data_IF_116372409702
#
_entry.id   IF_116372409702
#
_cell.length_a   1.000
_cell.length_b   1.000
_cell.length_c   1.000
_cell.angle_alpha   90.00
_cell.angle_beta   90.00
_cell.angle_gamma   90.00
#
_symmetry.space_group_name_H-M   'P 1'
#
loop_
_entity.id
_entity.type
_entity.pdbx_description
1 polymer ?
#
# COMPACT_ATOMS: atom_id res chain seq x y z
N UNK A 1 -0.19 23.15 1.42
CA UNK A 1 0.22 24.18 3.08
C UNK A 1 -1.01 24.46 3.34
N UNK A 2 -0.70 24.32 5.14
CA UNK A 2 -2.31 24.76 5.70
C UNK A 2 -2.96 24.03 5.96
N UNK A 3 -2.93 22.67 5.81
CA UNK A 3 -4.07 21.69 5.35
C UNK A 3 -5.40 20.98 6.55
N UNK A 4 -6.04 21.97 6.65
CA UNK A 4 -7.08 21.55 8.01
C UNK A 4 -8.47 20.95 7.56
N UNK A 5 -8.38 20.12 7.60
CA UNK A 5 -9.72 18.76 7.22
C UNK A 5 -10.42 18.38 8.85
N UNK A 6 -11.90 18.62 8.83
CA UNK A 6 -12.32 18.31 9.73
C UNK A 6 -13.58 17.24 9.02
N UNK A 7 -14.85 16.93 10.05
CA UNK A 7 -15.81 16.24 9.67
C UNK A 7 -16.69 16.30 10.53
N UNK A 8 -18.19 17.05 10.11
CA UNK A 8 -19.03 16.75 10.74
C UNK A 8 -19.61 15.72 11.05
N UNK A 9 -19.89 15.63 12.48
CA UNK A 9 -20.41 14.59 13.70
C UNK A 9 -21.00 14.89 14.07
N UNK A 10 -22.64 14.52 14.03
CA UNK A 10 -23.87 15.47 14.64
C UNK A 10 -23.52 16.94 14.77
N UNK A 11 -23.82 17.33 15.89
CA UNK A 11 -23.58 18.71 15.90
C UNK A 11 -22.16 19.21 16.17
N UNK A 12 -21.23 18.52 16.27
CA UNK A 12 -19.57 19.07 16.40
C UNK A 12 -19.03 18.65 15.07
N UNK A 13 -18.05 19.36 14.85
CA UNK A 13 -16.52 18.82 13.83
C UNK A 13 -15.63 18.41 14.43
N UNK A 14 -15.60 17.46 14.03
CA UNK A 14 -13.84 16.23 14.36
C UNK A 14 -12.78 17.17 13.61
N UNK A 15 -11.85 17.77 13.54
CA UNK A 15 -10.85 17.95 13.09
C UNK A 15 -9.68 16.69 12.92
N UNK A 16 -9.54 16.30 11.80
CA UNK A 16 -8.60 14.53 11.53
C UNK A 16 -7.20 15.37 11.30
N UNK A 17 -7.25 16.50 10.57
CA UNK A 17 -5.85 16.90 9.87
C UNK A 17 -5.81 18.40 10.38
N UNK A 18 -4.76 18.63 10.97
CA UNK A 18 -4.43 20.41 11.38
C UNK A 18 -3.03 20.90 11.10
N UNK A 19 -3.34 21.75 10.35
CA UNK A 19 -2.39 22.93 9.77
C UNK A 19 -1.46 21.92 9.11
N UNK A 20 -1.55 21.05 8.29
CA UNK A 20 -0.43 20.21 7.92
C UNK A 20 0.25 21.14 6.17
N UNK A 21 1.31 20.89 6.37
CA UNK A 21 2.15 21.56 5.41
C UNK A 21 3.30 20.83 4.87
N UNK A 22 3.01 20.26 3.55
CA UNK A 22 4.64 19.81 2.97
C UNK A 22 4.22 19.76 1.80
N UNK A 23 5.86 19.81 1.08
CA UNK A 23 5.96 19.32 -0.66
C UNK A 23 6.37 18.17 -0.88
N UNK A 24 5.97 17.77 -2.34
CA UNK A 24 6.93 16.52 -3.22
C UNK A 24 7.23 17.02 -4.26
N UNK A 25 8.79 16.73 -4.29
CA UNK A 25 9.26 17.39 -5.23
C UNK A 25 9.41 15.89 -6.81
N UNK A 26 9.69 16.90 -7.62
CA UNK A 26 9.56 15.86 -8.34
C UNK A 26 10.91 14.63 -8.65
N UNK A 27 10.23 13.64 -8.85
CA UNK A 27 10.97 11.92 -8.87
C UNK A 27 11.21 11.58 -7.51
N UNK A 28 10.47 12.23 -6.78
CA UNK A 28 11.19 12.32 -5.13
C UNK A 28 9.86 11.22 -4.84
N UNK A 29 10.47 10.21 -3.94
CA UNK A 29 9.66 9.23 -2.63
C UNK A 29 9.55 10.10 -1.11
N UNK A 30 8.12 10.41 -0.51
CA UNK A 30 7.87 11.39 0.10
C UNK A 30 7.20 9.73 0.90
N UNK A 31 7.70 10.05 1.92
CA UNK A 31 6.82 8.86 3.30
C UNK A 31 5.80 10.01 4.00
N UNK A 32 4.96 9.41 4.13
CA UNK A 32 3.66 9.72 5.33
C UNK A 32 3.53 9.00 6.65
N UNK A 33 4.51 8.99 7.97
CA UNK A 33 4.47 8.20 8.51
C UNK A 33 3.53 8.74 10.09
N UNK A 34 3.21 7.80 10.95
CA UNK A 34 2.35 7.79 11.84
C UNK A 34 1.56 6.34 12.65
N UNK A 35 1.33 6.97 13.73
CA UNK A 35 0.22 6.13 14.43
C UNK A 35 -1.09 5.70 13.11
N UNK A 36 -1.98 4.67 13.61
CA UNK A 36 -2.88 4.37 12.88
C UNK A 36 -4.22 5.42 13.53
N UNK A 37 -5.06 5.77 12.77
CA UNK A 37 -5.60 7.18 12.99
C UNK A 37 -5.05 9.20 13.22
N UNK A 38 -3.45 9.00 12.74
CA UNK A 38 -2.89 10.48 12.75
C UNK A 38 -3.46 11.03 11.70
N UNK A 39 -3.98 11.01 11.01
CA UNK A 39 -4.47 11.67 10.03
C UNK A 39 -3.82 11.25 8.73
N UNK A 40 -3.08 10.25 8.03
CA UNK A 40 -2.40 9.80 7.06
C UNK A 40 -3.07 9.94 5.29
N UNK A 41 -4.32 8.80 5.55
CA UNK A 41 -4.65 8.72 4.69
C UNK A 41 -6.14 9.57 4.41
N UNK A 42 -6.57 10.73 5.57
CA UNK A 42 -7.59 11.50 5.17
C UNK A 42 -6.24 12.60 4.56
N UNK A 43 -5.67 12.99 4.77
CA UNK A 43 -4.29 13.74 3.94
C UNK A 43 -3.91 13.34 2.55
N UNK A 44 -4.09 12.28 2.52
CA UNK A 44 -3.36 11.62 0.92
C UNK A 44 -5.46 11.80 0.16
N UNK A 45 -6.17 11.42 0.69
CA UNK A 45 -7.55 11.55 0.06
C UNK A 45 -8.09 13.22 -0.22
N UNK A 46 -7.35 13.80 0.90
CA UNK A 46 -7.52 15.19 0.43
C UNK A 46 -7.21 15.89 -0.84
N UNK A 47 -5.51 14.76 -1.29
CA UNK A 47 -5.02 15.90 -2.60
C UNK A 47 -6.29 15.31 -3.96
N UNK A 48 -7.09 14.10 -3.59
CA UNK A 48 -7.45 13.80 -4.91
C UNK A 48 -9.47 14.04 -4.64
N UNK A 49 -9.78 14.84 -3.41
CA UNK A 49 -10.52 15.31 -3.15
C UNK A 49 -11.94 14.02 -3.20
N UNK A 50 -11.13 12.62 -2.38
CA UNK A 50 -12.23 11.36 -2.49
C UNK A 50 -12.66 11.39 -0.98
N UNK A 51 -12.72 12.21 0.10
CA UNK A 51 -13.39 12.11 1.48
C UNK A 51 -14.72 12.19 0.39
N UNK A 52 -15.51 12.30 1.50
CA UNK A 52 -17.23 11.74 1.90
C UNK A 52 -17.78 13.67 1.47
N UNK A 53 -18.52 13.64 0.54
CA UNK A 53 -19.16 15.13 0.34
C UNK A 53 -20.03 15.54 1.64
N UNK A 54 -20.49 16.81 1.57
CA UNK A 54 -21.47 17.15 2.63
C UNK A 54 -20.70 16.92 3.94
N UNK A 55 -19.90 16.27 4.05
CA UNK A 55 -19.66 15.47 5.60
C UNK A 55 -18.38 16.36 6.08
N UNK A 56 -17.84 16.85 5.09
CA UNK A 56 -15.82 17.17 4.85
C UNK A 56 -15.74 18.43 4.85
N UNK A 57 -14.95 18.93 5.80
CA UNK A 57 -14.98 20.61 5.32
C UNK A 57 -13.47 20.94 5.73
N UNK A 58 -13.20 21.70 4.73
CA UNK A 58 -11.86 22.44 4.10
C UNK A 58 -11.59 23.82 5.17
N UNK A 59 -11.03 23.89 5.67
CA UNK A 59 -10.92 25.37 6.84
C UNK A 59 -10.30 26.21 5.77
N UNK A 60 -11.08 27.44 5.78
CA UNK A 60 -9.97 28.58 5.10
C UNK A 60 -8.69 28.72 4.89
N UNK A 61 -8.04 29.09 4.06
CA UNK A 61 -6.40 29.03 4.11
C UNK A 61 -6.06 27.89 3.71
N UNK A 62 -6.52 26.59 3.95
CA UNK A 62 -6.08 25.35 3.29
C UNK A 62 -5.70 25.34 2.14
N UNK A 63 -4.46 24.98 1.43
CA UNK A 63 -4.39 24.90 0.16
C UNK A 63 -3.66 23.62 -0.85
N UNK A 64 -4.08 22.89 -1.40
CA UNK A 64 -3.34 21.99 -2.01
C UNK A 64 -2.88 21.85 -3.59
N UNK A 65 -1.95 22.11 -3.91
CA UNK A 65 -1.65 22.19 -5.65
C UNK A 65 -0.90 21.59 -6.11
N UNK A 66 -1.40 21.36 -7.42
CA UNK A 66 -0.90 20.56 -7.96
C UNK A 66 -0.06 21.41 -9.05
N UNK A 67 1.47 21.55 -9.55
CA UNK A 67 1.63 22.57 -10.01
C UNK A 67 1.40 23.77 -9.87
N UNK A 68 0.64 24.72 -10.50
CA UNK A 68 0.25 25.77 -10.28
C UNK A 68 -1.25 25.80 -10.50
N UNK A 69 -1.88 24.69 -10.08
CA UNK A 69 -3.54 24.81 -10.14
C UNK A 69 -3.78 24.13 -8.64
N UNK A 70 -4.69 24.69 -8.16
CA UNK A 70 -5.31 24.96 -6.48
C UNK A 70 -6.69 23.47 -7.12
N UNK A 71 -5.99 22.51 -6.25
CA UNK A 71 -6.95 21.50 -6.66
C UNK A 71 -7.99 21.57 -5.91
N UNK A 72 -8.41 22.06 -4.67
CA UNK A 72 -9.38 22.44 -3.68
C UNK A 72 -10.57 23.15 -4.37
N UNK A 73 -10.12 24.05 -4.97
CA UNK A 73 -11.00 24.94 -6.25
C UNK A 73 -11.61 24.19 -7.08
N UNK A 74 -11.06 23.03 -7.61
CA UNK A 74 -11.66 22.30 -8.94
C UNK A 74 -12.76 21.93 -8.91
N UNK A 75 -13.73 21.94 -10.33
CA UNK A 75 -14.64 21.94 -10.25
C UNK A 75 -14.37 19.97 -10.53
N UNK A 76 -15.55 18.88 -10.59
CA UNK A 76 -15.82 17.91 -10.96
C UNK A 76 -14.86 17.47 -12.11
N UNK A 77 -15.11 18.20 -12.98
CA UNK A 77 -14.52 17.75 -15.00
C UNK A 77 -13.45 18.36 -14.71
N UNK A 78 -12.70 18.94 -14.06
CA UNK A 78 -11.20 19.07 -13.50
C UNK A 78 -10.50 18.29 -12.98
N UNK A 79 -10.94 17.91 -11.41
CA UNK A 79 -10.74 16.50 -10.80
C UNK A 79 -10.95 15.29 -11.58
N UNK A 80 -11.97 14.96 -12.60
CA UNK A 80 -11.87 13.72 -13.72
C UNK A 80 -10.65 14.35 -14.36
N UNK A 81 -10.04 15.20 -14.66
CA UNK A 81 -8.51 15.03 -15.68
C UNK A 81 -7.59 14.83 -14.84
N UNK A 82 -7.41 14.94 -13.53
CA UNK A 82 -6.41 14.59 -12.74
C UNK A 82 -6.25 13.55 -12.07
N UNK A 83 -7.02 12.80 -11.96
CA UNK A 83 -7.87 11.92 -10.91
C UNK A 83 -7.71 10.70 -11.44
N UNK A 84 -6.97 9.14 -11.50
CA UNK A 84 -6.13 8.49 -12.92
C UNK A 84 -5.18 8.52 -13.66
N UNK A 85 -5.09 9.62 -14.25
CA UNK A 85 -4.23 10.28 -15.05
C UNK A 85 -3.20 10.97 -14.79
N UNK A 86 -3.08 12.03 -14.14
CA UNK A 86 -2.27 12.86 -13.29
C UNK A 86 -1.77 12.24 -11.67
N UNK A 87 -2.48 12.17 -10.51
CA UNK A 87 -1.97 11.76 -9.99
C UNK A 87 -3.26 10.34 -9.95
N UNK A 88 -2.61 9.55 -9.63
CA UNK A 88 -3.13 8.34 -9.11
C UNK A 88 -3.24 7.84 -7.61
N UNK A 89 -3.95 6.67 -7.26
CA UNK A 89 -3.68 6.13 -5.72
C UNK A 89 -4.00 4.58 -6.06
N UNK A 90 -3.36 4.28 -4.71
CA UNK A 90 -3.04 2.76 -4.28
C UNK A 90 -4.09 2.85 -3.05
N UNK A 91 -4.87 1.90 -2.75
CA UNK A 91 -5.68 1.89 -1.69
C UNK A 91 -5.41 1.13 -0.64
N UNK A 92 -5.58 1.29 0.57
CA UNK A 92 -4.75 0.35 1.72
C UNK A 92 -5.21 -1.23 1.52
N UNK A 93 -6.48 -1.12 1.19
CA UNK A 93 -7.17 -3.07 1.29
C UNK A 93 -7.06 -2.83 -0.44
N UNK A 94 -6.25 -4.29 -0.99
CA UNK A 94 -6.36 -4.58 -2.28
C UNK A 94 -7.69 -5.81 -2.38
N UNK A 95 -7.92 -6.25 -1.38
CA UNK A 95 -9.35 -7.11 -1.55
C UNK A 95 -10.40 -6.52 -2.02
N UNK A 96 -10.82 -5.30 -1.65
CA UNK A 96 -11.96 -4.63 -2.02
C UNK A 96 -11.91 -3.01 -3.24
N UNK A 97 -10.45 -3.31 -3.54
CA UNK A 97 -10.11 -2.10 -5.08
C UNK A 97 -10.00 -3.00 -5.88
N UNK A 98 -10.20 -4.21 -5.80
CA UNK A 98 -10.66 -5.13 -7.25
C UNK A 98 -12.02 -5.26 -7.16
N UNK A 99 -12.81 -5.11 -8.59
CA UNK A 99 -13.82 -6.09 -8.59
C UNK A 99 -14.06 -7.16 -8.83
N UNK A 100 -14.38 -7.90 -7.70
CA UNK A 100 -14.59 -9.70 -7.99
C UNK A 100 -15.23 -10.01 -9.23
N UNK A 101 -15.96 -9.36 -9.65
CA UNK A 101 -16.78 -10.13 -11.03
C UNK A 101 -16.29 -9.40 -11.97
N UNK A 102 -15.31 -9.16 -12.25
CA UNK A 102 -14.76 -8.78 -13.31
C UNK A 102 -13.40 -9.16 -13.59
N UNK A 103 -12.61 -9.69 -14.46
CA UNK A 103 -11.55 -9.85 -14.86
C UNK A 103 -10.51 -8.99 -14.62
N UNK A 104 -9.32 -9.43 -14.41
CA UNK A 104 -8.59 -8.02 -13.90
C UNK A 104 -8.03 -7.48 -15.13
N UNK A 105 -8.02 -8.10 -16.46
CA UNK A 105 -7.22 -7.65 -17.67
C UNK A 105 -8.24 -6.00 -17.95
N UNK A 106 -9.71 -6.79 -17.92
CA UNK A 106 -10.71 -5.41 -18.26
C UNK A 106 -10.51 -4.37 -17.40
N UNK A 107 -10.61 -4.73 -15.95
CA UNK A 107 -10.10 -3.55 -14.80
C UNK A 107 -9.15 -2.81 -15.77
N UNK A 108 -8.02 -3.55 -16.13
CA UNK A 108 -6.83 -2.15 -16.44
C UNK A 108 -6.99 -1.73 -17.55
N UNK A 109 -7.64 -2.66 -18.84
CA UNK A 109 -8.12 -1.87 -19.83
C UNK A 109 -9.23 -0.79 -19.72
N UNK A 110 -10.38 -1.11 -18.65
CA UNK A 110 -11.16 0.41 -18.24
C UNK A 110 -10.34 1.33 -17.64
N UNK A 111 -9.72 1.22 -16.85
CA UNK A 111 -8.89 2.44 -16.74
C UNK A 111 -8.00 3.03 -17.79
N UNK A 112 -7.87 2.97 -18.84
CA UNK A 112 -7.23 3.87 -19.53
C UNK A 112 -8.43 4.13 -20.74
N UNK A 113 -9.52 3.47 -20.87
CA UNK A 113 -10.48 3.67 -22.05
C UNK A 113 -10.92 5.06 -21.37
N UNK A 114 -11.05 5.25 -19.71
CA UNK A 114 -11.77 6.28 -19.17
C UNK A 114 -10.87 7.55 -19.34
N UNK A 115 -9.59 7.58 -19.85
CA UNK A 115 -8.59 8.57 -20.02
C UNK A 115 -8.42 8.95 -21.25
N UNK A 116 -8.16 8.16 -22.43
CA UNK A 116 -7.88 7.65 -23.39
C UNK A 116 -8.52 7.83 -24.83
N UNK A 117 -8.62 8.27 -25.78
CA UNK A 117 -9.66 7.85 -26.67
C UNK A 117 -8.65 6.72 -27.70
N UNK A 118 -8.93 5.10 -27.57
CA UNK A 118 -8.24 5.04 -28.04
C UNK A 118 -9.38 3.71 -28.32
N UNK A 119 -8.60 2.72 -29.76
CA UNK A 119 -9.26 1.40 -29.76
C UNK A 119 -9.04 0.29 -28.40
N UNK A 120 -10.01 -0.40 -27.70
CA UNK A 120 -10.27 -1.36 -26.90
C UNK A 120 -9.37 -2.55 -27.25
N UNK A 121 -8.30 -2.49 -28.47
CA UNK A 121 -7.66 -3.67 -29.03
C UNK A 121 -6.25 -2.64 -28.67
N UNK A 122 -6.22 -1.61 -28.21
CA UNK A 122 -5.05 -0.50 -28.03
C UNK A 122 -4.62 -0.90 -26.70
N UNK A 123 -6.16 -0.76 -26.03
CA UNK A 123 -5.79 -0.66 -24.55
C UNK A 123 -5.58 -2.00 -23.71
N UNK A 124 -6.36 -2.61 -24.32
CA UNK A 124 -5.85 -4.20 -23.90
C UNK A 124 -4.51 -4.67 -23.91
N UNK A 125 -4.05 -4.53 -25.44
CA UNK A 125 -2.34 -4.34 -25.85
C UNK A 125 -1.28 -3.33 -24.48
N UNK A 126 -1.42 -2.19 -24.35
CA UNK A 126 -1.04 -2.00 -23.40
C UNK A 126 -1.33 -2.25 -21.51
N UNK A 127 -2.40 -2.62 -21.56
CA UNK A 127 -2.71 -3.58 -20.00
C UNK A 127 -1.56 -4.71 -20.55
N UNK A 128 -1.80 -5.28 -21.11
CA UNK A 128 -0.90 -6.53 -20.99
C UNK A 128 0.96 -6.38 -20.84
N UNK A 129 0.94 -5.17 -21.61
CA UNK A 129 2.61 -4.65 -21.43
C UNK A 129 2.48 -4.40 -20.17
N UNK A 130 1.68 -3.61 -19.65
CA UNK A 130 2.51 -3.08 -17.96
C UNK A 130 2.00 -4.34 -17.30
N UNK A 131 1.22 -5.33 -17.49
CA UNK A 131 1.37 -6.98 -16.90
C UNK A 131 2.63 -7.63 -16.85
N UNK A 132 3.24 -7.52 -17.91
CA UNK A 132 4.52 -8.17 -18.11
C UNK A 132 5.63 -7.31 -17.15
N UNK A 133 5.41 -5.73 -17.29
CA UNK A 133 6.24 -4.93 -16.67
C UNK A 133 6.02 -4.91 -14.86
N UNK A 134 4.86 -5.12 -14.70
CA UNK A 134 5.12 -5.75 -13.12
C UNK A 134 5.14 -7.03 -13.26
N UNK A 135 5.66 -7.82 -13.52
CA UNK A 135 6.14 -8.87 -13.55
C UNK A 135 4.86 -10.29 -13.22
N UNK A 136 3.65 -9.99 -13.97
CA UNK A 136 2.61 -10.60 -13.37
C UNK A 136 2.59 -11.92 -14.68
N UNK A 137 3.26 -13.57 -13.84
CA UNK A 137 3.79 -14.65 -14.56
C UNK A 137 1.81 -15.24 -15.74
N UNK A 138 2.13 -16.28 -16.42
CA UNK A 138 1.22 -16.92 -17.26
C UNK A 138 0.53 -15.61 -17.96
N UNK A 139 0.81 -14.59 -18.40
CA UNK A 139 0.39 -13.30 -18.71
C UNK A 139 -1.09 -13.31 -19.27
N UNK A 140 -1.02 -14.25 -20.69
CA UNK A 140 -2.59 -14.79 -21.07
C UNK A 140 -3.71 -15.04 -20.39
N UNK A 141 -3.75 -16.54 -19.30
CA UNK A 141 -4.48 -16.84 -18.56
C UNK A 141 -4.58 -15.87 -17.47
N UNK A 142 -3.67 -14.93 -16.81
CA UNK A 142 -4.23 -13.99 -15.61
C UNK A 142 -4.66 -12.91 -15.84
N UNK A 143 -4.69 -12.21 -17.75
CA UNK A 143 -5.39 -11.43 -18.07
C UNK A 143 -6.92 -11.56 -17.84
N UNK A 144 -7.00 -12.92 -18.12
CA UNK A 144 -8.47 -13.78 -17.98
C UNK A 144 -8.99 -14.15 -17.05
N UNK A 145 -8.42 -14.20 -16.12
CA UNK A 145 -8.37 -14.08 -14.60
C UNK A 145 -9.26 -13.18 -13.68
N UNK A 146 -10.08 -13.89 -13.06
CA UNK A 146 -10.90 -13.13 -11.27
C UNK A 146 -9.28 -12.65 -10.52
N UNK A 147 -9.98 -11.92 -9.35
CA UNK A 147 -9.05 -11.47 -8.44
C UNK A 147 -8.99 -12.16 -7.72
N UNK A 148 -9.84 -13.09 -7.54
CA UNK A 148 -10.19 -14.62 -6.12
C UNK A 148 -9.12 -15.95 -6.97
N UNK A 149 -8.52 -16.01 -7.79
CA UNK A 149 -8.24 -16.56 -8.82
C UNK A 149 -6.15 -16.45 -8.59
N UNK A 150 -6.06 -15.14 -8.14
CA UNK A 150 -4.54 -14.47 -7.69
C UNK A 150 -4.08 -14.59 -6.18
N UNK A 151 -2.85 -14.65 -6.08
CA UNK A 151 -2.44 -14.99 -5.08
C UNK A 151 -2.13 -13.27 -4.67
N UNK A 152 -2.32 -12.84 -3.19
CA UNK A 152 -1.99 -11.66 -2.44
C UNK A 152 -1.12 -10.56 -2.96
N UNK A 153 0.11 -11.30 -3.65
CA UNK A 153 1.13 -10.52 -3.99
C UNK A 153 0.57 -10.17 -6.02
N UNK A 154 0.37 -11.16 -6.18
CA UNK A 154 -0.47 -10.99 -8.38
C UNK A 154 -1.10 -9.93 -8.09
N UNK A 155 -2.42 -9.99 -7.05
CA UNK A 155 -3.79 -8.84 -6.77
C UNK A 155 -2.88 -7.30 -6.75
N UNK A 156 -1.89 -7.58 -5.74
CA UNK A 156 -0.84 -6.10 -5.60
C UNK A 156 -0.65 -5.41 -6.70
N UNK A 157 0.40 -6.59 -7.57
CA UNK A 157 1.09 -6.35 -8.88
C UNK A 157 0.15 -5.63 -9.91
N UNK A 158 -1.07 -6.05 -9.92
CA UNK A 158 -2.83 -5.82 -10.91
C UNK A 158 -3.11 -4.56 -10.56
N UNK A 159 -3.04 -4.17 -9.16
CA UNK A 159 -3.52 -2.50 -8.84
C UNK A 159 -2.35 -1.89 -8.99
N UNK A 160 -1.08 -1.48 -8.88
CA UNK A 160 0.15 -1.15 -9.57
C UNK A 160 -0.41 -0.72 -10.41
N UNK A 161 -0.47 -2.20 -11.70
CA UNK A 161 -0.54 -2.16 -12.83
C UNK A 161 -1.57 -0.61 -13.22
N UNK A 162 -2.72 -0.97 -12.71
CA UNK A 162 -3.67 -0.63 -12.33
C UNK A 162 -4.16 0.99 -12.57
N UNK A 163 -2.82 1.66 -11.25
CA UNK A 163 -2.71 2.86 -10.84
C UNK A 163 -1.59 3.42 -11.61
N UNK A 164 -0.62 2.65 -12.56
CA UNK A 164 -0.20 3.35 -13.63
C UNK A 164 -0.24 3.20 -15.11
N UNK A 165 -1.27 3.01 -15.45
CA UNK A 165 -1.78 2.41 -16.86
C UNK A 165 -2.02 3.50 -17.44
N UNK A 166 -1.85 4.94 -17.26
CA UNK A 166 -2.21 6.13 -17.86
C UNK A 166 -0.82 7.12 -17.33
N UNK A 167 0.24 6.62 -16.67
CA UNK A 167 1.39 7.44 -16.40
C UNK A 167 1.32 8.42 -15.57
N UNK A 168 0.72 8.20 -14.23
CA UNK A 168 1.15 9.29 -13.50
C UNK A 168 2.06 9.88 -13.58
N UNK A 169 2.37 11.33 -12.86
CA UNK A 169 3.11 12.30 -12.13
C UNK A 169 3.66 11.88 -10.60
N UNK A 170 2.05 11.35 -10.05
CA UNK A 170 2.15 11.16 -8.69
C UNK A 170 1.26 9.82 -8.84
N UNK A 171 2.11 9.31 -7.71
CA UNK A 171 1.44 7.77 -7.31
C UNK A 171 1.18 8.35 -5.75
N UNK A 172 0.03 8.01 -5.31
CA UNK A 172 -0.59 7.78 -3.56
C UNK A 172 -0.37 6.75 -3.45
N UNK A 173 0.55 6.08 -2.50
CA UNK A 173 0.44 4.92 -2.17
C UNK A 173 -0.06 4.37 -0.21
N UNK A 174 -0.79 4.36 -1.15
CA UNK A 174 -1.67 4.19 0.75
C UNK A 174 -1.72 2.98 1.46
N UNK A 175 -0.24 2.34 2.67
CA UNK A 175 0.00 0.90 2.73
C UNK A 175 0.14 0.30 1.64
N UNK A 176 0.79 0.32 0.97
CA UNK A 176 0.34 -0.75 -0.30
C UNK A 176 0.92 -2.10 -0.07
N UNK A 177 1.27 -2.46 1.04
CA UNK A 177 1.91 -3.77 1.11
C UNK A 177 1.39 -4.39 2.42
N UNK A 178 0.13 -3.56 2.89
CA UNK A 178 -0.39 -4.13 4.15
C UNK A 178 -0.89 -5.85 3.96
N UNK A 179 -0.74 -6.74 4.47
CA UNK A 179 -1.18 -7.83 4.15
C UNK A 179 -0.42 -8.81 3.83
N UNK A 180 0.74 -8.30 2.96
CA UNK A 180 1.31 -9.18 2.22
C UNK A 180 3.04 -10.30 3.26
N UNK A 181 3.59 -11.15 2.59
CA UNK A 181 4.72 -11.22 3.63
C UNK A 181 5.68 -10.27 3.12
N UNK A 182 6.97 -10.26 4.41
CA UNK A 182 7.95 -9.81 3.88
C UNK A 182 8.92 -9.95 2.56
N UNK A 183 8.92 -11.14 2.22
CA UNK A 183 9.48 -11.07 0.87
C UNK A 183 8.77 -10.74 -0.86
N UNK A 184 7.62 -10.64 -0.25
CA UNK A 184 6.75 -10.11 -1.44
C UNK A 184 6.37 -8.83 -1.68
N UNK A 185 6.61 -8.14 -0.31
CA UNK A 185 6.29 -6.91 0.22
C UNK A 185 7.93 -6.02 -0.24
N UNK A 186 9.01 -6.73 0.02
CA UNK A 186 10.55 -6.17 -0.28
C UNK A 186 10.09 -5.68 -1.99
N UNK A 187 10.04 -7.02 -2.81
CA UNK A 187 9.96 -7.10 -3.66
C UNK A 187 8.99 -6.43 -5.12
N UNK A 188 8.02 -6.11 -4.19
CA UNK A 188 6.69 -4.83 -4.77
C UNK A 188 7.18 -3.40 -4.75
N UNK A 189 8.23 -3.16 -2.94
CA UNK A 189 8.19 -2.04 -3.10
C UNK A 189 9.87 -1.59 -4.41
N UNK A 190 10.39 -2.70 -4.21
CA UNK A 190 11.74 -2.57 -5.62
C UNK A 190 10.98 -2.61 -6.89
N UNK A 191 9.85 -3.15 -7.03
CA UNK A 191 9.60 -2.86 -8.41
C UNK A 191 8.66 -1.39 -8.47
N UNK A 192 7.91 -1.00 -7.55
CA UNK A 192 7.38 0.33 -7.52
C UNK A 192 8.91 1.38 -7.72
N UNK A 193 10.12 1.69 -7.01
CA UNK A 193 11.04 2.19 -7.20
C UNK A 193 11.51 1.95 -8.84
N UNK A 194 11.83 0.71 -9.43
CA UNK A 194 12.29 0.53 -10.53
C UNK A 194 10.93 1.40 -11.80
N UNK A 195 9.38 1.20 -11.22
CA UNK A 195 8.82 2.24 -12.30
C UNK A 195 9.23 3.60 -11.39
N UNK A 196 9.01 4.11 -10.79
CA UNK A 196 9.10 5.35 -10.05
C UNK A 196 10.51 6.04 -11.39
N UNK A 197 11.32 5.08 -11.56
CA UNK A 197 12.44 5.77 -12.06
C UNK A 197 12.50 5.74 -13.77
N UNK A 198 11.54 4.41 -14.48
CA UNK A 198 10.93 4.25 -15.78
C UNK A 198 9.96 5.56 -16.27
N UNK A 199 9.25 5.57 -15.30
CA UNK A 199 7.98 6.48 -15.29
C UNK A 199 8.14 8.24 -15.01
N UNK A 200 9.56 8.61 -14.26
CA UNK A 200 9.62 9.74 -13.96
C UNK A 200 8.72 10.28 -13.26
N UNK A 201 7.69 9.45 -12.34
CA UNK A 201 6.80 9.99 -11.40
C UNK A 201 7.55 9.64 -9.91
N UNK A 202 6.45 10.73 -9.03
CA UNK A 202 6.81 10.64 -7.85
C UNK A 202 6.50 10.10 -7.23
N UNK A 203 6.10 9.53 -5.71
CA UNK A 203 5.18 8.93 -5.23
C UNK A 203 5.29 9.41 -3.45
N UNK A 204 4.01 9.58 -3.11
CA UNK A 204 4.01 10.03 -2.01
C UNK A 204 3.04 8.43 -1.35
N UNK A 205 4.59 7.60 -0.18
CA UNK A 205 4.45 6.38 0.23
C UNK A 205 4.14 6.91 1.85
N UNK A 206 2.49 6.17 2.03
CA UNK A 206 2.10 5.86 3.19
C UNK A 206 1.94 4.64 4.13
N UNK A 207 2.81 5.27 5.52
CA UNK A 207 2.90 3.29 6.23
C UNK A 207 3.29 3.42 7.36
N UNK A 208 3.03 2.77 8.30
CA UNK A 208 3.70 2.52 9.39
C UNK A 208 4.86 1.76 9.99
N UNK A 209 4.98 1.76 8.93
CA UNK A 209 6.55 0.57 9.05
C UNK A 209 7.90 1.95 8.66
N UNK A 210 8.33 1.68 9.58
CA UNK A 210 9.47 2.69 9.29
C UNK A 210 10.67 2.19 8.85
N UNK A 211 10.99 0.44 8.92
CA UNK A 211 12.28 -0.11 8.26
C UNK A 211 11.64 0.19 6.75
N UNK A 212 10.99 0.00 6.39
CA UNK A 212 10.54 0.59 5.16
C UNK A 212 10.66 1.62 4.49
N UNK A 213 10.35 2.54 5.67
CA UNK A 213 10.74 4.33 4.98
C UNK A 213 12.16 4.54 5.04
N UNK A 214 12.61 4.13 5.82
CA UNK A 214 14.37 4.03 5.84
C UNK A 214 14.91 3.64 4.51
N UNK A 215 14.42 2.65 3.88
CA UNK A 215 14.62 2.08 2.76
C UNK A 215 14.32 2.46 1.33
N UNK A 216 13.10 3.38 1.46
CA UNK A 216 12.50 3.65 0.39
C UNK A 216 11.97 4.92 -0.13
N UNK A 217 12.11 5.76 1.09
CA UNK A 217 11.82 7.12 0.80
C UNK A 217 13.29 7.93 0.77
N UNK A 218 13.15 8.90 -0.11
CA UNK A 218 13.85 10.31 0.43
C UNK A 218 13.77 10.71 0.69
N UNK A 219 12.53 11.61 1.35
CA UNK A 219 12.32 12.50 2.52
C UNK A 219 11.22 11.79 3.33
N UNK A 220 10.98 11.92 4.93
CA UNK A 220 10.00 11.40 5.57
C UNK A 220 9.01 12.98 6.49
N UNK A 221 7.65 12.66 6.54
CA UNK A 221 6.83 13.46 7.13
C UNK A 221 6.33 12.45 8.34
N UNK A 222 6.57 13.17 9.40
CA UNK A 222 5.92 12.37 10.85
C UNK A 222 4.70 13.30 11.31
N UNK A 223 3.43 12.38 11.13
CA UNK A 223 2.36 13.14 11.31
C UNK A 223 1.55 12.06 12.95
N UNK A 224 1.66 13.18 13.81
CA UNK A 224 0.61 12.75 15.39
C UNK A 224 -0.41 13.83 15.26
N UNK A 225 -2.18 12.80 15.54
CA UNK A 225 -2.96 13.52 15.97
C UNK A 225 -3.36 14.90 15.02
N UNK A 226 -3.16 14.66 13.96
CA UNK A 226 -3.76 15.21 12.74
C UNK A 226 -2.36 16.17 12.30
N UNK A 227 -1.63 16.52 12.73
CA UNK A 227 -0.34 17.66 12.70
C UNK A 227 0.85 16.85 12.16
N UNK A 228 1.65 17.27 11.55
CA UNK A 228 2.81 17.45 10.84
C UNK A 228 4.04 17.55 12.71
N UNK A 229 4.69 16.71 13.10
CA UNK A 229 5.12 17.26 13.89
C UNK A 229 6.98 17.14 13.62
N UNK A 230 7.40 16.55 12.70
CA UNK A 230 9.03 16.41 12.12
C UNK A 230 8.66 16.10 10.80
N UNK A 231 9.35 16.85 9.65
CA UNK A 231 10.12 16.27 8.86
C UNK A 231 11.12 16.72 8.02
N UNK A 232 11.87 15.72 7.18
CA UNK A 232 13.41 15.93 6.55
C UNK A 232 13.71 15.25 5.60
N UNK A 233 14.68 15.00 4.99
CA UNK A 233 15.54 13.92 4.62
C UNK A 233 15.65 12.60 5.08
N UNK A 234 15.29 11.58 4.85
CA UNK A 234 14.75 10.29 5.88
C UNK A 234 16.47 10.25 6.37
N UNK A 235 17.29 10.45 6.20
CA UNK A 235 18.50 9.21 6.71
C UNK A 235 18.62 10.63 7.77
N UNK A 236 18.52 11.64 7.89
CA UNK A 236 18.99 13.14 9.05
C UNK A 236 17.58 12.53 9.75
N UNK A 237 16.33 12.04 9.58
CA UNK A 237 15.48 11.93 10.79
C UNK A 237 15.55 10.63 11.78
N UNK A 238 15.90 9.57 10.85
CA UNK A 238 16.47 8.33 11.18
C UNK A 238 17.28 8.18 12.47
N UNK A 239 18.54 9.11 11.93
CA UNK A 239 20.17 9.64 12.71
C UNK A 239 19.76 10.01 13.55
N UNK A 240 19.16 11.59 13.51
CA UNK A 240 19.21 12.19 14.78
C UNK A 240 17.61 12.91 14.90
N UNK A 241 16.54 12.37 15.29
CA UNK A 241 15.18 12.77 15.52
C UNK A 241 15.45 13.65 16.50
N UNK A 242 14.55 14.83 16.11
CA UNK A 242 14.26 15.84 17.26
C UNK A 242 13.30 16.39 18.02
N UNK A 243 12.51 15.47 17.59
CA UNK A 243 10.62 15.87 18.44
C UNK A 243 10.44 14.46 18.76
N UNK A 244 9.90 14.53 20.20
CA UNK A 244 9.65 13.49 21.52
C UNK A 244 9.21 12.51 20.54
N UNK A 245 8.32 13.05 19.94
CA UNK A 245 7.21 11.44 19.06
C UNK A 245 8.06 10.65 18.16
N UNK A 246 8.57 11.26 17.39
CA UNK A 246 9.50 10.62 16.59
C UNK A 246 10.72 9.97 16.98
N UNK A 247 11.54 10.19 18.20
CA UNK A 247 12.26 9.25 19.10
C UNK A 247 11.80 8.23 19.51
N UNK A 248 10.37 8.35 20.20
CA UNK A 248 9.96 7.38 20.49
C UNK A 248 8.76 6.01 19.40
N UNK A 249 8.76 6.95 18.30
CA UNK A 249 8.24 6.08 17.32
C UNK A 249 9.72 5.27 16.65
N UNK A 250 10.68 5.79 16.22
CA UNK A 250 11.86 4.90 16.29
C UNK A 250 12.45 3.86 17.37
N UNK A 251 11.91 4.50 18.70
CA UNK A 251 12.60 3.34 19.52
C UNK A 251 11.69 1.87 19.77
N UNK A 252 10.16 2.31 19.35
CA UNK A 252 9.29 1.15 19.37
C UNK A 252 9.32 -0.04 19.22
N UNK A 253 10.09 -0.33 17.85
CA UNK A 253 11.03 -1.39 17.13
C UNK A 253 11.21 -2.39 18.17
N UNK A 254 11.11 -3.59 18.36
CA UNK A 254 11.08 -4.16 19.28
C UNK A 254 12.49 -4.93 18.95
N UNK A 255 13.06 -4.61 20.58
CA UNK A 255 14.76 -4.97 20.19
C UNK A 255 15.13 -6.67 20.31
N UNK A 256 16.14 -6.83 20.04
CA UNK A 256 16.53 -8.18 20.20
C UNK A 256 16.42 -8.58 22.14
N UNK A 257 16.13 -9.24 22.53
CA UNK A 257 15.87 -10.00 23.95
C UNK A 257 17.22 -10.14 24.21
N UNK A 258 17.51 -9.90 24.93
CA UNK A 258 19.03 -9.96 25.59
C UNK A 258 18.99 -11.36 26.73
N UNK A 259 19.03 -12.44 26.55
CA UNK A 259 19.41 -13.65 27.32
C UNK A 259 17.64 -14.46 27.50
N UNK A 260 17.58 -15.21 26.48
CA UNK A 260 16.48 -16.29 26.35
C UNK A 260 17.02 -17.81 27.47
N UNK A 261 16.17 -17.43 28.59
CA UNK A 261 16.55 -18.44 29.86
C UNK A 261 14.98 -18.91 28.97
N UNK A 262 15.65 -20.06 27.93
CA UNK A 262 14.72 -21.22 27.64
C UNK A 262 14.21 -23.00 28.86
N UNK A 263 13.30 -22.65 29.22
CA UNK A 263 12.67 -23.52 30.26
C UNK A 263 12.92 -25.05 29.58
N UNK A 264 13.38 -26.19 30.30
CA UNK A 264 13.07 -27.45 29.77
C UNK A 264 12.13 -27.89 29.99
N UNK A 265 10.85 -27.47 30.52
CA UNK A 265 9.71 -27.75 30.37
C UNK A 265 8.82 -27.60 29.25
N UNK A 266 8.23 -28.24 28.00
CA UNK A 266 7.66 -27.94 27.31
C UNK A 266 6.23 -27.53 26.81
N UNK A 267 5.54 -26.59 27.02
CA UNK A 267 3.79 -26.28 26.93
C UNK A 267 3.35 -27.12 25.69
N UNK A 268 3.70 -27.12 24.28
CA UNK A 268 3.43 -28.12 23.33
C UNK A 268 5.01 -28.33 22.77
N UNK A 269 4.83 -30.19 22.05
CA UNK A 269 5.58 -31.13 21.55
C UNK A 269 5.09 -31.55 20.76
N UNK A 270 5.66 -31.25 19.29
CA UNK A 270 4.92 -31.71 18.45
C UNK A 270 6.00 -32.66 17.42
N UNK A 271 5.52 -33.45 17.03
CA UNK A 271 6.63 -34.56 16.78
C UNK A 271 5.80 -35.37 15.07
N UNK A 272 7.33 -35.21 14.40
CA UNK A 272 6.60 -35.38 12.57
C UNK A 272 5.57 -35.47 12.65
N UNK A 273 4.76 -33.98 12.76
CA UNK A 273 3.51 -33.78 12.25
C UNK A 273 3.32 -33.33 10.68
N UNK A 274 2.58 -34.28 10.00
CA UNK A 274 2.22 -34.54 8.63
C UNK A 274 0.52 -33.51 8.23
N UNK A 275 0.19 -32.61 7.46
CA UNK A 275 -0.87 -32.40 7.16
C UNK A 275 -1.47 -32.42 5.94
N UNK A 276 -2.09 -32.97 5.24
CA UNK A 276 -2.85 -33.25 4.09
C UNK A 276 -4.21 -33.51 3.69
N UNK A 277 -4.21 -32.34 2.19
CA UNK A 277 -5.57 -32.00 2.09
C UNK A 277 -6.09 -32.77 1.02
N UNK A 278 -7.23 -33.16 1.01
CA UNK A 278 -8.31 -33.57 -0.50
C UNK A 278 -7.94 -32.54 -1.51
N UNK A 279 -7.44 -32.87 -2.86
CA UNK A 279 -7.92 -31.61 -3.74
C UNK A 279 -8.32 -32.46 -4.82
N UNK A 280 -9.06 -31.60 -5.81
CA UNK A 280 -9.74 -32.38 -7.13
C UNK A 280 -8.70 -33.03 -7.72
N UNK A 281 -8.61 -33.77 -8.21
CA UNK A 281 -7.51 -34.47 -9.42
C UNK A 281 -7.86 -34.40 -11.02
N UNK A 282 -6.63 -34.61 -11.74
CA UNK A 282 -7.34 -34.21 -12.74
C UNK A 282 -8.12 -34.98 -14.01
N UNK A 283 -8.19 -36.69 -13.27
CA UNK A 283 -9.38 -37.80 -13.62
C UNK A 283 -10.40 -37.10 -12.61
N UNK A 284 -11.69 -37.96 -13.72
CA UNK A 284 -12.59 -37.61 -13.45
C UNK A 284 -13.28 -38.64 -12.48
N UNK A 285 -13.52 -38.18 -11.54
CA UNK A 285 -14.22 -39.08 -9.57
C UNK A 285 -13.18 -39.23 -8.88
N UNK A 286 -11.51 -38.98 -9.06
CA UNK A 286 -10.51 -39.11 -8.27
C UNK A 286 -10.27 -38.03 -7.09
N UNK A 287 -9.77 -37.87 -6.53
CA UNK A 287 -9.09 -37.02 -5.56
C UNK A 287 -7.38 -37.53 -4.99
N UNK A 288 -6.80 -36.21 -5.38
CA UNK A 288 -5.43 -36.11 -5.08
C UNK A 288 -5.54 -35.64 -3.32
N UNK A 289 -4.10 -35.83 -3.19
CA UNK A 289 -3.80 -35.50 -1.90
C UNK A 289 -2.49 -34.41 -2.04
N UNK A 290 -2.50 -33.04 -1.20
CA UNK A 290 -1.86 -32.10 -1.11
C UNK A 290 -1.27 -32.30 0.41
N UNK A 291 -0.07 -32.47 0.41
CA UNK A 291 0.83 -32.35 1.20
C UNK A 291 1.19 -30.96 1.59
N UNK A 292 0.09 -30.30 2.45
CA UNK A 292 0.70 -28.85 3.07
C UNK A 292 1.55 -28.62 4.10
N UNK A 293 1.68 -29.79 5.00
CA UNK A 293 2.61 -29.66 6.17
C UNK A 293 3.09 -31.36 5.90
N UNK A 294 5.27 -31.33 6.34
CA UNK A 294 5.33 -32.40 6.04
C UNK A 294 6.70 -32.82 6.76
N UNK A 295 6.45 -33.57 7.63
CA UNK A 295 7.65 -34.15 9.10
C UNK A 295 7.87 -32.98 9.86
N UNK A 296 7.11 -31.80 10.02
CA UNK A 296 7.70 -31.25 11.13
C UNK A 296 7.45 -31.26 12.71
N UNK A 297 8.83 -31.08 12.88
CA UNK A 297 8.61 -31.15 14.90
C UNK A 297 9.01 -29.94 15.30
N UNK A 298 8.49 -29.30 16.24
CA UNK A 298 8.22 -28.18 16.91
C UNK A 298 7.92 -28.58 18.57
N UNK A 299 9.22 -27.66 19.48
CA UNK A 299 8.59 -27.47 20.47
C UNK A 299 8.48 -26.02 21.02
N UNK A 300 7.60 -25.71 21.89
CA UNK A 300 7.54 -24.48 22.57
C UNK A 300 7.57 -25.05 24.21
N UNK A 301 8.66 -24.08 24.76
CA UNK A 301 9.18 -24.22 25.80
C UNK A 301 8.11 -23.07 26.87
N UNK A 302 7.42 -23.71 28.09
CA UNK A 302 7.20 -22.72 28.93
C UNK A 302 7.71 -21.50 29.30
N UNK A 303 6.91 -20.16 29.11
CA UNK A 303 7.47 -19.32 29.46
C UNK A 303 8.29 -18.46 27.98
N UNK A 304 7.94 -18.99 26.87
CA UNK A 304 8.80 -18.87 25.83
C UNK A 304 7.88 -17.86 24.65
N UNK A 305 8.57 -17.57 23.80
CA UNK A 305 7.74 -17.31 22.38
C UNK A 305 8.73 -17.35 20.89
N UNK A 306 7.74 -18.75 20.04
CA UNK A 306 8.64 -19.16 19.07
C UNK A 306 8.22 -18.59 17.81
N UNK A 307 9.05 -18.22 17.06
CA UNK A 307 8.50 -17.36 15.65
C UNK A 307 8.47 -18.28 14.99
N UNK A 308 7.44 -18.75 14.28
CA UNK A 308 7.31 -19.59 12.71
C UNK A 308 7.25 -18.60 11.52
N UNK A 309 7.99 -18.74 10.52
CA UNK A 309 8.15 -18.20 9.04
C UNK A 309 8.48 -19.02 8.10
N UNK A 310 7.79 -18.12 6.84
CA UNK A 310 7.60 -18.72 5.96
C UNK A 310 7.05 -17.68 5.01
N UNK A 311 6.96 -18.24 3.61
CA UNK A 311 6.43 -17.49 2.69
C UNK A 311 5.06 -17.79 2.76
N UNK A 312 3.52 -17.70 2.25
CA UNK A 312 2.62 -17.62 2.53
C UNK A 312 2.00 -18.77 1.10
N UNK A 313 1.73 -19.70 1.94
CA UNK A 313 1.38 -20.91 0.95
C UNK A 313 2.64 -21.92 0.37
#
# INVERSE_FOLDING_TARGET
KNLTVGFKVRDSIFTAVEDASFEINKNETMALVGESGSGKSVSAMSILQLLPEGKTIFRKGSSIKFHHSEILEMSNKQLQSIRGKKISMIFQEPMTSLNPYHRVGNQITESILSHEDISKKDAEKKAKELMELVEIPDLERRYKSYPHELSGGQRQRIMIAMSLINEPELLIADEPTTALDVTIQAQILDLMNRLKEKLGMSILFITHDLGLVEKFSDRVCVMKEGKIVEQGVTTEIFSNPKHEYTIKLLKSEPKEKDNLHVSEDNILDISNLSVFYKVPSKQLFKTDRFCAVSDISLKIPRNSTVGVVGESG
#
